data_IF_809894442452
#
_entry.id   IF_809894442452
#
_cell.length_a   1.000
_cell.length_b   1.000
_cell.length_c   1.000
_cell.angle_alpha   90.00
_cell.angle_beta   90.00
_cell.angle_gamma   90.00
#
_symmetry.space_group_name_H-M   'P 1'
#
loop_
_entity.id
_entity.type
_entity.pdbx_description
1 polymer ?
#
# COMPACT_ATOMS: atom_id res chain seq x y z
N UNK A 1 24.73 -20.77 41.40
CA UNK A 1 24.79 -19.44 41.07
C UNK A 1 24.43 -19.38 39.27
N UNK A 2 22.90 -18.95 39.58
CA UNK A 2 22.56 -19.66 38.24
C UNK A 2 21.46 -18.45 37.98
N UNK A 3 21.37 -17.76 38.86
CA UNK A 3 19.60 -16.65 38.70
C UNK A 3 19.77 -15.32 37.63
N UNK A 4 21.26 -15.32 37.52
CA UNK A 4 21.71 -13.76 37.18
C UNK A 4 21.53 -13.83 35.35
N UNK A 5 21.84 -15.40 34.81
CA UNK A 5 21.13 -15.50 33.66
C UNK A 5 20.30 -15.37 32.73
N UNK A 6 18.89 -15.86 33.34
CA UNK A 6 17.78 -15.81 33.49
C UNK A 6 17.03 -14.95 32.95
N UNK A 7 17.59 -13.40 34.00
CA UNK A 7 16.09 -12.39 34.14
C UNK A 7 16.90 -11.31 33.20
N UNK A 8 18.17 -11.85 32.27
CA UNK A 8 18.92 -10.82 31.47
C UNK A 8 18.51 -11.12 30.13
N UNK A 9 18.06 -12.51 29.55
CA UNK A 9 17.16 -13.37 28.57
C UNK A 9 15.91 -12.31 28.32
N UNK A 10 15.65 -12.29 29.36
CA UNK A 10 13.61 -11.51 29.33
C UNK A 10 13.61 -10.18 28.97
N UNK A 11 14.70 -9.60 29.25
CA UNK A 11 15.03 -7.94 29.39
C UNK A 11 15.21 -7.95 27.27
N UNK A 12 16.16 -8.97 26.87
CA UNK A 12 16.31 -8.50 25.71
C UNK A 12 15.32 -8.55 24.95
N UNK A 13 14.40 -10.11 25.00
CA UNK A 13 13.11 -10.07 24.56
C UNK A 13 12.06 -8.71 24.34
N UNK A 14 11.62 -8.25 25.40
CA UNK A 14 11.13 -7.35 25.50
C UNK A 14 11.43 -5.88 25.12
N UNK A 15 12.99 -5.82 24.67
CA UNK A 15 13.51 -4.55 23.91
C UNK A 15 13.30 -4.76 22.40
N UNK A 16 13.23 -6.21 21.70
CA UNK A 16 13.05 -6.39 20.36
C UNK A 16 11.83 -6.67 19.92
N UNK A 17 10.38 -6.51 20.66
CA UNK A 17 9.42 -6.58 20.65
C UNK A 17 8.51 -4.85 20.53
N UNK A 18 9.25 -4.11 21.26
CA UNK A 18 9.39 -2.57 21.74
C UNK A 18 9.20 -1.39 21.01
N UNK A 19 8.68 -1.78 19.63
CA UNK A 19 8.35 -0.79 18.59
C UNK A 19 7.25 -1.13 17.13
N UNK A 20 6.24 -2.12 17.53
CA UNK A 20 5.15 -2.68 16.72
C UNK A 20 3.97 -2.20 17.45
N UNK A 21 3.67 -1.50 18.20
CA UNK A 21 2.31 -0.78 18.63
C UNK A 21 2.03 1.08 18.16
N UNK A 22 1.71 0.55 16.94
CA UNK A 22 0.83 2.12 17.00
C UNK A 22 -0.27 1.98 15.84
N UNK A 23 -1.64 1.60 16.51
CA UNK A 23 -2.79 1.36 15.95
C UNK A 23 -3.00 2.67 15.03
N UNK A 24 -2.67 3.75 14.74
CA UNK A 24 -3.40 4.86 14.39
C UNK A 24 -2.64 5.58 12.84
N UNK A 25 -3.57 4.99 11.80
CA UNK A 25 -3.41 5.02 10.65
C UNK A 25 -2.40 4.88 9.06
N UNK A 26 -2.85 4.15 8.85
CA UNK A 26 -2.77 4.12 7.24
C UNK A 26 -1.25 4.46 6.49
N UNK A 27 -0.26 3.76 6.66
CA UNK A 27 0.75 3.44 5.93
C UNK A 27 1.29 2.47 6.73
N UNK A 28 1.21 1.02 6.29
CA UNK A 28 2.44 0.17 6.48
C UNK A 28 3.64 0.35 5.82
N UNK A 29 4.61 1.20 6.88
CA UNK A 29 5.91 1.60 6.57
C UNK A 29 6.70 -0.13 6.96
N UNK A 30 7.35 -0.64 5.91
CA UNK A 30 7.72 -1.84 5.16
C UNK A 30 9.08 -1.45 5.77
N UNK A 31 9.41 -2.28 6.92
CA UNK A 31 11.01 -1.65 7.77
C UNK A 31 11.68 -2.09 6.32
N UNK A 32 12.73 -1.11 6.01
CA UNK A 32 13.63 -1.63 5.22
C UNK A 32 15.28 -1.53 6.08
N UNK A 33 16.21 -3.23 6.08
CA UNK A 33 17.05 -3.59 6.39
C UNK A 33 17.82 -2.15 6.74
N UNK A 34 18.88 -1.89 7.68
CA UNK A 34 19.48 -0.99 8.15
C UNK A 34 20.66 -1.02 6.84
N UNK A 35 20.48 0.36 5.99
CA UNK A 35 21.36 0.48 4.49
C UNK A 35 20.65 0.57 3.48
N UNK A 36 19.15 0.34 3.23
CA UNK A 36 18.92 -0.01 2.22
C UNK A 36 17.68 1.46 1.96
N UNK A 37 18.11 2.11 1.63
CA UNK A 37 16.92 3.69 0.66
C UNK A 37 15.76 3.15 0.22
N UNK A 38 15.08 3.11 0.29
CA UNK A 38 13.32 3.21 -0.66
C UNK A 38 13.90 3.50 -2.09
N UNK A 39 13.24 2.85 -2.95
CA UNK A 39 13.34 3.30 -4.40
C UNK A 39 12.49 5.23 -4.64
N UNK A 40 13.28 5.82 -4.94
CA UNK A 40 12.48 6.54 -5.05
C UNK A 40 11.09 6.26 -5.94
N UNK A 41 9.84 7.67 -5.92
CA UNK A 41 8.47 6.85 -5.95
C UNK A 41 8.22 7.26 -7.52
N UNK A 42 7.83 5.96 -8.08
CA UNK A 42 7.76 5.93 -9.41
C UNK A 42 6.85 6.89 -10.21
N UNK A 43 6.71 7.74 -11.38
CA UNK A 43 5.82 9.05 -11.81
C UNK A 43 4.63 7.87 -12.71
N UNK A 44 3.86 8.59 -13.38
CA UNK A 44 2.74 8.46 -14.33
C UNK A 44 3.68 7.65 -15.24
N UNK A 45 3.15 6.67 -15.34
CA UNK A 45 3.54 5.47 -16.81
C UNK A 45 4.38 4.51 -16.13
N UNK A 46 5.72 4.89 -15.14
CA UNK A 46 6.74 4.10 -14.36
C UNK A 46 5.77 2.71 -13.73
N UNK A 47 6.63 1.94 -13.94
CA UNK A 47 6.68 -0.03 -13.63
C UNK A 47 6.91 0.40 -12.11
N UNK A 48 5.59 -0.34 -11.17
CA UNK A 48 5.30 -0.21 -9.88
C UNK A 48 5.17 -1.56 -9.54
N UNK A 49 5.90 -2.06 -8.33
CA UNK A 49 5.41 -3.08 -7.37
C UNK A 49 5.07 -3.10 -6.05
N UNK A 50 4.73 -4.28 -5.02
CA UNK A 50 5.07 -4.04 -3.79
C UNK A 50 6.70 -3.07 -3.41
N UNK A 51 7.39 -3.49 -3.87
CA UNK A 51 8.22 -2.36 -3.06
C UNK A 51 8.79 -1.74 -3.92
N UNK A 52 8.17 -1.19 -5.17
CA UNK A 52 8.70 0.32 -5.78
C UNK A 52 7.03 0.72 -5.73
N UNK A 53 6.89 1.61 -4.82
CA UNK A 53 5.57 2.52 -4.82
C UNK A 53 5.65 3.53 -5.88
N UNK A 54 4.53 4.09 -5.95
CA UNK A 54 4.16 4.88 -6.76
C UNK A 54 4.16 6.59 -6.04
N UNK A 55 4.21 7.65 -6.42
CA UNK A 55 4.10 8.79 -5.94
C UNK A 55 2.87 9.28 -5.54
N UNK A 56 2.86 9.73 -4.14
CA UNK A 56 1.52 10.72 -3.80
C UNK A 56 0.46 11.20 -4.97
N UNK A 57 -1.03 11.14 -5.06
CA UNK A 57 -1.77 11.04 -5.91
C UNK A 57 -1.75 10.00 -7.19
N UNK A 58 -1.01 8.92 -6.90
CA UNK A 58 -1.20 8.28 -7.86
C UNK A 58 -1.49 6.11 -7.55
N UNK A 59 -1.67 5.69 -8.03
CA UNK A 59 -2.05 4.60 -7.34
C UNK A 59 -1.62 3.33 -8.61
N UNK A 60 -0.56 1.95 -7.86
CA UNK A 60 -0.05 1.39 -8.77
C UNK A 60 -1.03 0.01 -9.66
N UNK A 61 -1.59 0.30 -10.32
CA UNK A 61 -2.45 -0.22 -11.10
C UNK A 61 -1.70 -1.66 -12.09
N UNK A 62 -2.45 -3.58 -11.61
CA UNK A 62 -1.63 -4.11 -12.66
C UNK A 62 -3.21 -4.24 -14.00
N UNK A 63 -2.09 -3.97 -14.65
CA UNK A 63 -2.65 -4.37 -16.22
C UNK A 63 -3.48 -5.49 -15.90
N UNK A 64 -4.33 -5.56 -17.07
CA UNK A 64 -5.22 -6.53 -17.42
C UNK A 64 -4.28 -7.70 -18.17
N UNK A 65 -3.81 -6.77 -18.97
CA UNK A 65 -3.09 -7.69 -19.82
C UNK A 65 -1.74 -8.60 -19.77
N UNK A 66 -1.31 -9.83 -20.00
CA UNK A 66 -0.47 -10.61 -19.81
C UNK A 66 0.19 -11.03 -20.62
N UNK A 67 1.86 -10.50 -20.19
CA UNK A 67 2.99 -10.38 -20.79
C UNK A 67 3.56 -11.77 -20.91
N UNK A 68 4.34 -12.35 -21.80
CA UNK A 68 5.08 -13.62 -21.60
C UNK A 68 5.92 -13.89 -20.42
N UNK A 69 6.05 -12.45 -20.06
CA UNK A 69 6.71 -12.36 -18.31
C UNK A 69 5.91 -12.64 -17.04
N UNK A 70 4.20 -12.34 -17.63
CA UNK A 70 3.49 -12.18 -16.53
C UNK A 70 2.46 -11.02 -16.39
N UNK A 71 2.19 -10.28 -15.61
CA UNK A 71 1.61 -9.14 -15.54
C UNK A 71 2.49 -8.07 -14.84
N UNK A 72 2.09 -6.74 -15.63
CA UNK A 72 3.29 -5.37 -15.45
C UNK A 72 2.10 -5.02 -14.36
N UNK A 73 2.48 -4.01 -13.75
CA UNK A 73 1.81 -3.05 -13.05
C UNK A 73 2.45 -1.53 -13.50
N UNK A 74 1.64 -0.48 -13.39
CA UNK A 74 2.22 0.70 -13.17
C UNK A 74 1.62 2.09 -12.88
N UNK A 75 2.03 2.70 -12.45
CA UNK A 75 1.60 3.64 -11.81
C UNK A 75 0.60 4.72 -12.67
N UNK A 76 -0.49 4.57 -12.23
CA UNK A 76 -2.01 5.62 -12.71
C UNK A 76 -2.20 6.74 -11.83
N UNK A 77 -3.09 7.62 -12.38
CA UNK A 77 -3.36 8.82 -11.43
C UNK A 77 -4.89 8.41 -10.61
N UNK A 78 -5.11 8.62 -9.42
CA UNK A 78 -6.20 8.65 -9.09
C UNK A 78 -7.42 8.80 -9.52
N UNK A 79 -8.08 8.00 -8.90
CA UNK A 79 -9.73 8.35 -10.09
C UNK A 79 -10.41 9.52 -9.46
N UNK A 80 -10.90 10.50 -10.65
CA UNK A 80 -11.84 11.74 -10.67
C UNK A 80 -13.14 11.19 -9.92
N UNK A 81 -13.81 12.43 -10.09
CA UNK A 81 -15.09 12.51 -9.77
C UNK A 81 -15.76 12.02 -11.00
N UNK A 82 -16.49 11.01 -10.47
CA UNK A 82 -17.59 10.20 -11.66
C UNK A 82 -17.10 8.90 -12.33
N UNK A 83 -15.71 8.62 -12.01
CA UNK A 83 -14.93 7.63 -12.48
C UNK A 83 -15.15 6.34 -11.60
N UNK A 84 -15.38 5.37 -12.35
CA UNK A 84 -14.97 3.87 -11.67
C UNK A 84 -13.91 3.48 -10.30
N UNK A 85 -13.75 3.37 -9.13
CA UNK A 85 -13.23 3.04 -8.20
C UNK A 85 -13.04 1.65 -7.69
N UNK A 86 -12.03 1.07 -7.22
CA UNK A 86 -11.55 0.13 -6.49
C UNK A 86 -11.37 0.92 -5.12
N UNK A 87 -12.26 0.05 -3.89
CA UNK A 87 -12.41 0.05 -2.50
C UNK A 87 -11.14 -0.37 -2.07
N UNK A 88 -10.61 -1.46 -2.64
CA UNK A 88 -9.27 -1.86 -1.53
C UNK A 88 -8.60 -2.86 -2.63
N UNK A 89 -6.65 -2.59 -2.20
CA UNK A 89 -6.03 -2.85 -3.23
C UNK A 89 -5.84 -4.37 -2.80
N UNK A 90 -5.71 -5.35 -3.81
CA UNK A 90 -5.75 -7.02 -3.48
C UNK A 90 -4.85 -7.60 -3.01
N UNK A 91 -3.25 -7.00 -3.00
CA UNK A 91 -2.67 -7.23 -2.66
C UNK A 91 -0.86 -5.83 -2.77
N UNK A 92 -0.73 -5.73 -1.29
CA UNK A 92 0.85 -5.37 -1.50
C UNK A 92 0.82 -3.56 -1.89
N UNK A 93 -0.44 -3.30 -2.24
CA UNK A 93 -1.28 -1.55 -2.84
C UNK A 93 -1.07 -1.74 -3.96
N UNK A 94 -1.34 -2.95 -4.62
CA UNK A 94 -1.47 -3.28 -6.10
C UNK A 94 -3.04 -3.37 -6.38
N UNK A 95 -3.46 -2.36 -7.35
CA UNK A 95 -5.34 -2.11 -7.78
C UNK A 95 -5.42 -3.09 -8.83
N UNK A 96 -6.74 -3.86 -9.11
CA UNK A 96 -6.86 -4.49 -9.88
C UNK A 96 -8.23 -3.92 -10.52
N UNK A 97 -8.31 -3.24 -11.89
CA UNK A 97 -8.97 -2.50 -12.55
C UNK A 97 -8.89 -1.10 -12.49
N UNK A 98 -9.38 -0.63 -11.34
CA UNK A 98 -9.48 0.74 -11.14
C UNK A 98 -8.71 1.15 -10.24
N UNK A 99 -7.89 2.54 -10.53
CA UNK A 99 -7.67 3.59 -8.75
C UNK A 99 -8.27 3.58 -7.75
N UNK A 100 -8.46 4.17 -6.89
CA UNK A 100 -9.10 4.71 -5.95
C UNK A 100 -8.91 5.90 -6.07
N UNK A 101 -10.08 6.58 -5.39
CA UNK A 101 -10.14 8.15 -5.59
C UNK A 101 -9.43 9.10 -5.03
N UNK A 102 -9.36 10.05 -5.86
CA UNK A 102 -8.27 10.96 -5.29
C UNK A 102 -8.71 11.95 -3.95
N UNK A 103 -8.16 12.18 -3.52
CA UNK A 103 -8.27 13.36 -1.65
C UNK A 103 -9.64 14.11 -2.07
N UNK A 104 -10.31 13.62 -1.26
CA UNK A 104 -11.73 14.74 -0.59
C UNK A 104 -12.87 14.00 -1.54
N UNK A 105 -12.51 12.73 -2.41
CA UNK A 105 -13.39 11.90 -2.76
C UNK A 105 -13.89 10.30 -1.97
N UNK A 106 -14.96 9.62 -1.99
CA UNK A 106 -15.19 8.73 -1.54
C UNK A 106 -15.85 7.47 -2.92
N UNK A 107 -15.15 6.35 -2.88
CA UNK A 107 -16.14 5.40 -3.74
C UNK A 107 -16.78 4.72 -3.09
N UNK A 108 -17.90 5.39 -3.88
CA UNK A 108 -19.60 4.61 -3.28
C UNK A 108 -19.96 3.35 -4.14
N UNK A 109 -20.14 2.77 -3.44
CA UNK A 109 -21.16 1.68 -4.36
C UNK A 109 -22.26 1.50 -4.95
N UNK A 110 -22.44 2.34 -6.45
CA UNK A 110 -23.81 1.63 -6.98
C UNK A 110 -24.12 0.06 -6.90
N UNK A 111 -25.73 0.36 -7.24
CA UNK A 111 -26.37 -0.79 -7.27
C UNK A 111 -25.51 -2.10 -8.79
N UNK A 112 -25.37 -2.71 -8.67
CA UNK A 112 -24.51 -4.05 -9.90
C UNK A 112 -22.67 -3.98 -9.74
N UNK A 113 -22.55 -3.47 -8.24
CA UNK A 113 -20.94 -4.22 -8.09
C UNK A 113 -19.89 -2.79 -8.44
N UNK A 114 -20.32 -1.75 -9.20
CA UNK A 114 -20.06 -0.81 -9.78
C UNK A 114 -19.60 0.19 -8.79
N UNK A 115 -18.36 0.80 -8.41
CA UNK A 115 -18.06 2.21 -7.48
C UNK A 115 -17.48 2.65 -8.39
N UNK A 116 -18.29 4.32 -8.04
CA UNK A 116 -17.81 5.33 -8.40
C UNK A 116 -17.41 6.42 -7.54
N UNK A 117 -16.51 7.17 -7.69
CA UNK A 117 -16.09 8.55 -6.90
C UNK A 117 -17.00 9.67 -6.97
N UNK A 118 -17.47 10.19 -5.58
CA UNK A 118 -18.43 10.91 -5.49
C UNK A 118 -17.67 11.79 -4.51
N UNK A 119 -18.00 13.75 -4.20
CA UNK A 119 -17.85 14.29 -3.15
C UNK A 119 -17.97 13.56 -1.82
N UNK A 120 -17.28 13.52 -0.86
CA UNK A 120 -17.31 13.26 0.37
C UNK A 120 -18.43 14.76 0.47
N UNK A 121 -19.80 14.56 1.88
CA UNK A 121 -20.55 15.47 2.10
C UNK A 121 -19.81 15.69 3.19
#
# INVERSE_FOLDING_TARGET
KTFCLALALTTIVTALLGRCHNPIYRTRYQCFPPGVVAPPPGDVCDSCSAYAKCKNGTCCLRSRSRSGFGYSAICKPLGQRGEECSVAPAKGDIYYGHCPCSAGLTCLDLQRNRHICVPRK
#
